data_IF_998787539958
#
_entry.id   IF_998787539958
#
_cell.length_a   1.000
_cell.length_b   1.000
_cell.length_c   1.000
_cell.angle_alpha   90.00
_cell.angle_beta   90.00
_cell.angle_gamma   90.00
#
_symmetry.space_group_name_H-M   'P 1'
#
loop_
_entity.id
_entity.type
_entity.pdbx_description
1 polymer ?
#
# COMPACT_ATOMS: atom_id res chain seq x y z
N UNK A 1 -7.09 5.36 -28.15
CA UNK A 1 -8.32 6.31 -27.90
C UNK A 1 -8.06 7.27 -26.46
N UNK A 2 -7.31 7.01 -25.43
CA UNK A 2 -6.98 7.52 -24.66
C UNK A 2 -5.50 8.08 -24.66
N UNK A 3 -4.77 7.76 -25.24
CA UNK A 3 -3.53 7.92 -25.43
C UNK A 3 -3.43 8.89 -26.86
N UNK A 4 -4.51 9.04 -27.51
CA UNK A 4 -5.10 10.06 -28.98
C UNK A 4 -5.61 11.36 -28.25
N UNK A 5 -5.71 11.55 -26.80
CA UNK A 5 -6.57 12.70 -26.13
C UNK A 5 -7.86 12.41 -26.71
N UNK A 6 -8.55 11.35 -27.32
CA UNK A 6 -9.86 11.14 -27.73
C UNK A 6 -11.10 10.62 -26.82
N UNK A 7 -10.82 11.70 -25.34
CA UNK A 7 -11.33 11.22 -24.00
C UNK A 7 -13.20 10.64 -24.53
N UNK A 8 -13.89 11.45 -25.05
CA UNK A 8 -15.36 11.10 -25.75
C UNK A 8 -15.39 9.85 -25.82
N UNK A 9 -14.45 9.49 -26.84
CA UNK A 9 -14.69 8.01 -27.39
C UNK A 9 -14.51 7.27 -26.76
N UNK A 10 -13.09 7.56 -26.14
CA UNK A 10 -12.85 6.50 -25.07
C UNK A 10 -13.69 6.21 -23.87
N UNK A 11 -14.58 7.19 -23.73
CA UNK A 11 -15.71 6.97 -22.53
C UNK A 11 -16.36 6.05 -23.23
N UNK A 12 -17.00 6.78 -24.30
CA UNK A 12 -18.54 5.91 -25.10
C UNK A 12 -17.74 4.44 -25.46
N UNK A 13 -16.74 3.87 -25.90
CA UNK A 13 -16.68 2.41 -26.13
C UNK A 13 -16.34 1.74 -24.68
N UNK A 14 -15.47 2.50 -23.49
CA UNK A 14 -15.47 1.69 -22.50
C UNK A 14 -16.59 1.34 -21.94
N UNK A 15 -17.75 2.57 -21.95
CA UNK A 15 -18.84 1.96 -21.35
C UNK A 15 -19.32 0.89 -21.60
N UNK A 16 -19.64 0.88 -23.46
CA UNK A 16 -20.06 0.02 -24.02
C UNK A 16 -19.64 -1.32 -23.45
N UNK A 17 -18.59 -1.59 -23.41
CA UNK A 17 -17.55 -2.55 -23.20
C UNK A 17 -18.34 -3.28 -21.82
N UNK A 18 -18.32 -1.98 -20.58
CA UNK A 18 -19.25 -2.77 -19.58
C UNK A 18 -20.29 -2.83 -19.70
N UNK A 19 -21.07 -2.65 -20.72
CA UNK A 19 -22.40 -2.91 -20.37
C UNK A 19 -22.42 -4.55 -21.13
N UNK A 20 -21.62 -5.05 -21.86
CA UNK A 20 -21.74 -6.11 -22.56
C UNK A 20 -21.37 -7.19 -21.58
N UNK A 21 -19.87 -6.76 -21.15
CA UNK A 21 -19.37 -7.47 -20.12
C UNK A 21 -20.46 -8.00 -19.09
N UNK A 22 -20.79 -6.86 -18.49
CA UNK A 22 -21.38 -7.07 -17.43
C UNK A 22 -22.43 -8.61 -17.37
N UNK A 23 -22.82 -8.72 -18.70
CA UNK A 23 -23.84 -9.75 -19.28
C UNK A 23 -23.47 -11.34 -19.46
N UNK A 24 -21.62 -11.02 -19.23
CA UNK A 24 -20.65 -12.28 -19.89
C UNK A 24 -20.77 -13.15 -18.82
N UNK A 25 -20.41 -12.93 -17.38
CA UNK A 25 -20.18 -12.84 -16.05
C UNK A 25 -18.32 -13.05 -15.86
N UNK A 26 -17.70 -12.72 -16.99
CA UNK A 26 -16.30 -12.12 -17.15
C UNK A 26 -15.59 -10.99 -16.57
N UNK A 27 -15.39 -11.68 -14.63
CA UNK A 27 -15.93 -10.37 -13.93
C UNK A 27 -14.28 -10.09 -14.19
N UNK A 28 -12.97 -10.50 -14.63
CA UNK A 28 -11.96 -9.88 -14.90
C UNK A 28 -12.01 -9.12 -16.18
N UNK A 29 -12.29 -9.07 -17.06
CA UNK A 29 -12.55 -8.15 -18.37
C UNK A 29 -13.70 -6.95 -17.99
N UNK A 30 -14.20 -7.45 -17.12
CA UNK A 30 -14.87 -6.35 -16.44
C UNK A 30 -14.28 -5.59 -15.72
N UNK A 31 -13.61 -5.66 -14.75
CA UNK A 31 -12.58 -4.78 -14.35
C UNK A 31 -11.82 -3.70 -15.10
N UNK A 32 -10.94 -4.67 -16.05
CA UNK A 32 -10.00 -3.34 -17.02
C UNK A 32 -10.73 -2.63 -17.41
N UNK A 33 -12.05 -2.71 -18.27
CA UNK A 33 -13.18 -2.23 -19.04
C UNK A 33 -13.59 -1.10 -17.67
N UNK A 34 -13.81 -1.13 -16.65
CA UNK A 34 -14.37 0.05 -15.81
C UNK A 34 -12.86 1.17 -16.00
N UNK A 35 -11.81 0.27 -15.36
CA UNK A 35 -10.35 1.33 -15.08
C UNK A 35 -10.53 1.96 -16.47
N UNK A 36 -10.84 1.65 -17.64
CA UNK A 36 -10.45 2.56 -18.41
C UNK A 36 -12.03 3.65 -18.47
N UNK A 37 -12.81 3.18 -18.45
CA UNK A 37 -14.33 3.95 -18.27
C UNK A 37 -13.82 5.25 -17.03
N UNK A 38 -13.72 4.71 -15.95
CA UNK A 38 -13.16 5.43 -14.82
C UNK A 38 -12.20 6.34 -14.93
N UNK A 39 -11.12 6.08 -15.84
CA UNK A 39 -9.88 7.18 -16.33
C UNK A 39 -10.31 7.87 -17.35
N UNK A 40 -10.82 7.40 -18.19
CA UNK A 40 -11.96 8.24 -19.22
C UNK A 40 -13.06 9.79 -18.78
N UNK A 41 -13.46 8.82 -17.77
CA UNK A 41 -14.77 9.99 -16.50
C UNK A 41 -13.64 11.42 -16.28
N UNK A 42 -12.44 10.35 -15.06
CA UNK A 42 -11.21 12.14 -14.69
C UNK A 42 -11.22 12.81 -15.64
N UNK A 43 -10.68 12.00 -16.96
CA UNK A 43 -10.09 13.17 -17.97
C UNK A 43 -11.31 14.09 -18.63
N UNK A 44 -12.42 13.67 -18.77
CA UNK A 44 -13.35 14.49 -18.56
C UNK A 44 -13.89 15.06 -17.88
N UNK A 45 -13.42 15.42 -16.29
CA UNK A 45 -13.64 16.28 -15.50
C UNK A 45 -14.44 15.93 -14.47
N UNK A 46 -15.24 14.49 -14.54
CA UNK A 46 -16.08 13.68 -13.76
C UNK A 46 -16.21 13.05 -12.88
N UNK A 47 -15.28 13.95 -11.78
CA UNK A 47 -14.62 13.48 -10.46
C UNK A 47 -15.21 12.29 -10.17
N UNK A 48 -16.84 12.78 -9.71
CA UNK A 48 -17.55 11.77 -8.55
C UNK A 48 -17.68 10.58 -9.59
N UNK A 49 -18.28 10.74 -10.88
CA UNK A 49 -18.64 9.37 -11.55
C UNK A 49 -17.26 8.09 -12.02
N UNK A 50 -15.93 8.95 -12.00
CA UNK A 50 -15.06 8.23 -12.20
C UNK A 50 -15.11 7.82 -10.84
N UNK A 51 -14.86 7.93 -9.73
CA UNK A 51 -14.60 7.93 -8.24
C UNK A 51 -15.18 6.45 -7.90
N UNK A 52 -16.78 6.48 -8.62
CA UNK A 52 -17.84 5.41 -8.49
C UNK A 52 -17.32 4.41 -9.10
N UNK A 53 -17.17 4.71 -10.63
CA UNK A 53 -16.24 3.43 -11.17
C UNK A 53 -15.41 2.88 -11.02
N UNK A 54 -14.22 3.87 -10.32
CA UNK A 54 -12.93 2.90 -9.87
C UNK A 54 -13.07 1.94 -8.73
N UNK A 55 -13.85 2.60 -7.74
CA UNK A 55 -14.04 1.95 -6.57
C UNK A 55 -14.98 0.64 -7.16
N UNK A 56 -15.71 0.85 -8.02
CA UNK A 56 -16.33 -0.43 -8.11
C UNK A 56 -15.72 -1.60 -9.31
N UNK A 57 -14.54 -0.75 -10.31
CA UNK A 57 -13.59 -1.65 -10.58
C UNK A 57 -12.64 -2.41 -9.40
N UNK A 58 -11.80 -1.81 -8.55
CA UNK A 58 -11.26 -1.78 -7.23
C UNK A 58 -11.85 -3.56 -7.04
N UNK A 59 -13.34 -3.54 -6.38
CA UNK A 59 -14.04 -4.43 -5.86
C UNK A 59 -14.54 -5.56 -6.27
N UNK A 60 -14.57 -5.33 -8.23
CA UNK A 60 -14.91 -6.63 -8.88
C UNK A 60 -13.81 -7.44 -9.19
N UNK A 61 -12.51 -6.80 -9.48
CA UNK A 61 -11.26 -7.34 -9.68
C UNK A 61 -10.57 -8.41 -7.98
N UNK A 62 -11.20 -7.49 -7.13
CA UNK A 62 -10.94 -8.04 -5.83
C UNK A 62 -11.95 -9.40 -5.47
N UNK A 63 -13.10 -9.41 -6.34
CA UNK A 63 -13.68 -10.61 -6.27
C UNK A 63 -13.34 -11.68 -7.04
N UNK A 64 -13.02 -11.67 -8.37
CA UNK A 64 -12.33 -12.36 -9.25
C UNK A 64 -10.79 -12.79 -8.62
N UNK A 65 -10.31 -12.35 -7.80
CA UNK A 65 -9.12 -12.48 -7.37
C UNK A 65 -7.94 -11.98 -7.99
N UNK A 66 -8.63 -10.87 -8.96
CA UNK A 66 -6.98 -10.19 -9.68
C UNK A 66 -6.56 -8.87 -8.87
N UNK A 67 -5.37 -9.74 -8.14
CA UNK A 67 -5.10 -8.52 -7.62
C UNK A 67 -4.40 -7.26 -8.34
N UNK A 68 -4.09 -7.83 -9.45
CA UNK A 68 -3.06 -7.03 -9.81
C UNK A 68 -4.15 -5.81 -11.02
N UNK A 69 -5.19 -5.89 -11.59
CA UNK A 69 -5.81 -5.37 -11.71
C UNK A 69 -6.71 -4.06 -10.61
N UNK A 70 -7.07 -4.87 -9.49
CA UNK A 70 -7.41 -4.07 -8.25
C UNK A 70 -6.45 -2.80 -7.84
N UNK A 71 -5.16 -3.38 -7.86
CA UNK A 71 -3.89 -2.35 -7.90
C UNK A 71 -4.45 -1.41 -8.54
N UNK A 72 -4.14 -1.71 -10.16
CA UNK A 72 -4.22 -0.63 -10.84
C UNK A 72 -5.19 0.02 -10.76
N UNK A 73 -6.28 -0.33 -10.60
CA UNK A 73 -7.58 0.58 -10.59
C UNK A 73 -7.25 1.78 -9.02
N UNK A 74 -6.83 1.34 -8.22
CA UNK A 74 -6.62 1.99 -6.97
C UNK A 74 -5.52 2.97 -7.05
N UNK A 75 -4.42 3.00 -7.84
CA UNK A 75 -3.67 3.51 -8.59
C UNK A 75 -4.18 4.34 -9.13
N UNK A 76 -4.91 4.01 -10.34
CA UNK A 76 -5.56 5.17 -11.13
C UNK A 76 -6.80 6.08 -10.39
N UNK A 77 -7.07 5.29 -9.63
CA UNK A 77 -8.09 6.47 -8.75
C UNK A 77 -7.14 7.62 -7.95
N UNK A 78 -6.17 7.36 -7.54
CA UNK A 78 -5.17 8.13 -7.07
C UNK A 78 -4.61 9.30 -7.99
N UNK A 79 -4.17 8.69 -9.09
CA UNK A 79 -3.22 9.39 -10.14
C UNK A 79 -4.25 10.35 -10.32
N UNK A 80 -5.73 9.94 -11.31
CA UNK A 80 -6.60 11.10 -11.97
C UNK A 80 -7.47 11.85 -10.98
N UNK A 81 -7.75 11.31 -9.54
CA UNK A 81 -9.04 11.92 -8.70
C UNK A 81 -7.62 12.27 -7.24
N UNK A 82 -6.54 12.19 -7.61
CA UNK A 82 -5.89 12.88 -6.55
C UNK A 82 -5.93 14.25 -5.31
N UNK A 83 -6.50 15.20 -6.42
CA UNK A 83 -6.54 16.49 -6.30
C UNK A 83 -7.98 16.86 -5.27
N UNK A 84 -8.89 15.72 -5.55
CA UNK A 84 -9.99 15.55 -5.19
C UNK A 84 -10.57 14.77 -4.26
N UNK A 85 -9.48 14.24 -3.56
CA UNK A 85 -8.96 13.29 -2.69
C UNK A 85 -8.69 14.03 -1.29
N UNK A 86 -9.29 13.24 0.37
CA UNK A 86 -8.15 14.29 1.09
C UNK A 86 -6.82 13.47 1.22
N UNK A 87 -6.04 14.09 2.22
CA UNK A 87 -4.97 13.61 2.00
C UNK A 87 -5.00 12.17 3.36
N UNK A 88 -6.02 11.99 3.88
CA UNK A 88 -6.56 10.70 4.68
C UNK A 88 -6.75 9.64 3.84
N UNK A 89 -8.01 9.85 2.73
CA UNK A 89 -8.13 9.20 1.62
C UNK A 89 -6.85 8.63 0.93
N UNK A 90 -6.23 9.91 0.27
CA UNK A 90 -5.14 9.39 -0.83
C UNK A 90 -4.07 8.36 -0.18
N UNK A 91 -3.69 8.18 1.58
CA UNK A 91 -3.04 7.65 2.18
C UNK A 91 -3.35 6.25 2.73
N UNK A 92 -5.11 6.05 2.57
CA UNK A 92 -6.24 4.86 2.68
C UNK A 92 -5.67 4.10 1.29
N UNK A 93 -5.99 4.70 0.39
CA UNK A 93 -5.96 4.10 -1.12
C UNK A 93 -4.62 3.63 -1.41
N UNK A 94 -3.69 4.42 -1.12
CA UNK A 94 -2.15 3.54 -1.47
C UNK A 94 -1.64 2.69 -0.70
N UNK A 95 -2.19 2.67 0.53
CA UNK A 95 -1.59 1.43 1.38
C UNK A 95 -2.73 0.39 0.80
N UNK A 96 -3.68 0.41 0.69
CA UNK A 96 -4.59 -0.77 -0.02
C UNK A 96 -4.20 -1.09 -1.18
N UNK A 97 -3.56 0.04 -2.31
CA UNK A 97 -3.07 -0.70 -3.73
C UNK A 97 -1.63 -1.14 -3.40
N UNK A 98 -0.92 -0.65 -2.08
CA UNK A 98 0.06 -0.86 -1.78
C UNK A 98 -0.07 -2.74 -1.35
N UNK A 99 -0.22 -2.80 -0.75
CA UNK A 99 -0.98 -4.38 -0.38
C UNK A 99 -1.79 -5.26 -1.80
N UNK A 100 -2.09 -4.80 -2.55
CA UNK A 100 -3.04 -5.25 -3.47
C UNK A 100 -1.68 -5.84 -4.74
N UNK A 101 -0.61 -5.19 -4.84
CA UNK A 101 0.55 -4.99 -5.54
C UNK A 101 1.61 -5.56 -5.11
N UNK A 102 1.92 -6.61 -3.40
CA UNK A 102 3.03 -6.31 -3.06
C UNK A 102 3.78 -7.33 -3.52
N UNK A 103 3.07 -8.31 -4.44
CA UNK A 103 3.40 -9.91 -5.48
C UNK A 103 3.56 -9.31 -6.64
N UNK A 104 3.41 -8.06 -6.96
CA UNK A 104 3.19 -7.68 -8.82
C UNK A 104 4.93 -7.82 -9.48
N UNK A 105 4.73 -8.20 -10.39
CA UNK A 105 6.44 -8.71 -10.70
C UNK A 105 5.96 -7.43 -11.89
N UNK A 106 5.14 -6.65 -12.15
CA UNK A 106 4.98 -5.84 -13.18
C UNK A 106 5.67 -4.29 -12.75
N UNK A 107 6.86 -4.42 -13.43
CA UNK A 107 7.87 -2.69 -13.36
C UNK A 107 6.97 -2.14 -13.53
N UNK A 108 6.15 -1.80 -14.30
CA UNK A 108 4.87 -0.69 -14.23
C UNK A 108 4.22 0.02 -13.38
N UNK A 109 3.60 -0.88 -12.72
CA UNK A 109 2.77 -0.89 -11.65
C UNK A 109 3.62 -0.27 -10.47
N UNK A 110 4.78 -1.13 -10.40
CA UNK A 110 5.62 -0.45 -9.38
C UNK A 110 6.19 0.93 -9.29
N UNK A 111 6.38 0.98 -10.73
CA UNK A 111 7.01 2.61 -10.77
C UNK A 111 5.72 3.53 -10.52
N UNK A 112 4.38 3.08 -11.10
CA UNK A 112 3.31 4.14 -11.01
C UNK A 112 2.99 4.13 -9.19
N UNK A 113 2.88 3.27 -8.47
CA UNK A 113 3.06 2.93 -6.86
C UNK A 113 4.07 4.17 -6.46
N UNK A 114 5.44 4.19 -6.70
CA UNK A 114 6.20 4.27 -6.24
C UNK A 114 6.47 6.25 -6.32
N UNK A 115 5.37 6.62 -7.73
CA UNK A 115 5.86 7.84 -8.19
C UNK A 115 4.55 8.67 -7.08
N UNK A 116 3.22 7.65 -7.15
CA UNK A 116 2.11 8.43 -6.39
C UNK A 116 2.59 8.32 -4.68
N UNK A 117 3.01 7.46 -4.29
CA UNK A 117 3.86 7.65 -2.97
C UNK A 117 4.81 8.87 -2.79
N UNK A 118 5.50 9.04 -3.55
CA UNK A 118 6.26 10.43 -3.49
C UNK A 118 5.52 11.54 -3.48
N UNK A 119 4.31 11.49 -4.30
CA UNK A 119 3.64 12.58 -4.63
C UNK A 119 2.71 12.73 -3.28
N UNK A 120 1.99 12.05 -2.56
CA UNK A 120 1.32 12.19 -1.64
C UNK A 120 2.73 12.44 0.23
N UNK A 121 3.89 11.82 -0.04
CA UNK A 121 4.62 12.15 1.22
C UNK A 121 5.26 13.53 1.13
N UNK A 122 5.32 14.45 -0.20
CA UNK A 122 5.05 15.76 -0.49
C UNK A 122 3.81 16.68 -0.26
N UNK A 123 2.77 16.17 -0.05
CA UNK A 123 1.69 16.83 0.56
C UNK A 123 1.76 17.49 1.55
N UNK A 124 1.53 19.03 1.34
CA UNK A 124 1.16 19.82 2.79
C UNK A 124 -0.49 18.98 3.44
N UNK A 125 0.37 18.54 5.02
CA UNK A 125 -0.57 18.21 5.94
C UNK A 125 -1.54 19.27 5.53
N UNK A 126 -3.33 18.88 5.39
CA UNK A 126 -4.37 19.46 5.77
C UNK A 126 -4.35 19.58 7.16
N UNK A 127 -4.18 20.99 7.81
CA UNK A 127 -3.75 20.94 9.20
C UNK A 127 -4.95 21.07 10.28
N UNK A 128 -6.24 20.99 9.01
CA UNK A 128 -7.98 20.88 10.06
C UNK A 128 -7.65 19.04 10.20
N UNK A 129 -7.95 18.71 11.90
CA UNK A 129 -7.54 17.60 12.20
C UNK A 129 -6.33 16.41 12.36
N UNK A 130 -5.46 17.54 11.72
CA UNK A 130 -3.94 17.08 11.92
C UNK A 130 -3.58 17.09 13.26
N UNK A 131 -3.42 15.68 13.68
CA UNK A 131 -2.37 15.51 14.59
C UNK A 131 -0.88 14.88 14.45
N UNK A 132 0.06 15.65 14.41
CA UNK A 132 1.21 15.57 14.61
C UNK A 132 1.97 14.63 15.56
N UNK A 133 1.39 13.58 15.77
CA UNK A 133 1.67 12.72 17.34
C UNK A 133 0.82 11.61 16.56
N UNK A 134 0.22 11.35 15.76
CA UNK A 134 -0.44 10.00 15.12
C UNK A 134 0.23 9.99 14.37
N UNK A 135 0.59 10.92 13.28
CA UNK A 135 1.66 11.08 11.97
C UNK A 135 2.51 10.29 11.85
N UNK A 136 3.25 10.90 13.18
CA UNK A 136 4.85 10.28 13.39
C UNK A 136 4.39 9.03 14.34
N UNK A 137 3.54 8.64 14.98
CA UNK A 137 3.82 7.30 15.05
C UNK A 137 3.05 6.33 14.10
N UNK A 138 2.29 6.92 13.13
CA UNK A 138 2.34 6.10 12.22
C UNK A 138 3.44 5.53 11.01
N UNK A 139 4.26 6.79 10.80
CA UNK A 139 5.63 6.46 10.14
C UNK A 139 6.90 5.65 11.22
N UNK A 140 6.40 5.69 12.01
CA UNK A 140 7.44 5.37 13.13
C UNK A 140 6.87 3.67 12.91
N UNK A 141 5.82 3.09 13.09
CA UNK A 141 5.26 1.86 12.84
C UNK A 141 5.37 1.73 11.52
N UNK A 142 5.05 2.05 10.16
CA UNK A 142 5.68 1.33 9.28
C UNK A 142 7.50 1.48 9.08
N UNK A 143 8.21 2.25 9.39
CA UNK A 143 9.34 2.18 9.45
C UNK A 143 10.18 0.84 10.41
N UNK A 144 9.67 0.56 11.14
CA UNK A 144 9.77 -0.39 12.42
C UNK A 144 9.24 -1.68 11.54
N UNK A 145 8.47 -1.79 10.93
CA UNK A 145 7.79 -2.96 10.11
C UNK A 145 8.33 -3.24 9.38
N UNK A 146 9.25 -2.20 8.38
CA UNK A 146 10.17 -2.72 7.15
C UNK A 146 11.18 -3.21 7.51
N UNK A 147 12.01 -2.55 8.79
CA UNK A 147 13.32 -3.02 9.32
C UNK A 147 12.68 -4.93 10.39
N UNK A 148 11.66 -4.75 10.60
CA UNK A 148 11.81 -6.26 11.13
C UNK A 148 11.42 -6.96 9.88
N UNK A 149 10.68 -6.49 8.86
CA UNK A 149 10.80 -7.76 7.86
C UNK A 149 11.87 -8.30 7.08
N UNK A 150 13.10 -6.91 6.93
CA UNK A 150 14.13 -6.67 5.93
C UNK A 150 15.38 -8.15 7.34
N UNK A 151 14.72 -7.69 8.65
CA UNK A 151 15.33 -8.77 10.18
C UNK A 151 14.85 -9.90 9.83
N UNK A 152 13.78 -10.16 9.10
CA UNK A 152 13.22 -11.86 9.34
C UNK A 152 13.25 -11.67 10.53
N UNK A 153 12.02 -10.54 11.33
CA UNK A 153 11.19 -10.91 12.35
C UNK A 153 12.67 -10.73 13.56
N UNK A 154 14.17 -10.45 13.27
CA UNK A 154 15.03 -10.34 14.72
C UNK A 154 14.84 -9.39 15.22
N UNK A 155 14.24 -8.90 16.31
CA UNK A 155 14.54 -7.48 16.99
C UNK A 155 16.09 -6.58 16.52
N UNK A 156 17.13 -7.63 17.39
CA UNK A 156 18.45 -6.74 17.82
C UNK A 156 18.59 -6.15 16.08
N UNK A 157 18.55 -7.27 14.61
CA UNK A 157 19.13 -6.95 13.63
C UNK A 157 18.27 -5.16 13.47
N UNK A 158 16.65 -5.61 13.10
CA UNK A 158 15.72 -4.21 13.42
C UNK A 158 16.10 -2.73 13.57
N UNK A 159 16.60 -3.13 15.42
CA UNK A 159 17.11 -2.10 15.54
C UNK A 159 18.43 -1.45 15.28
N UNK A 160 19.18 -2.14 14.71
CA UNK A 160 20.69 -1.58 13.89
C UNK A 160 19.86 -1.08 13.21
N UNK A 161 19.41 -1.65 11.99
CA UNK A 161 18.90 -1.13 11.06
C UNK A 161 18.37 0.47 11.25
N UNK A 162 17.53 0.42 12.05
CA UNK A 162 16.94 2.05 12.66
C UNK A 162 17.70 2.46 13.38
N UNK A 163 19.03 2.47 13.59
CA UNK A 163 20.10 2.97 14.14
C UNK A 163 19.87 3.41 15.54
N UNK A 164 19.33 2.39 16.80
CA UNK A 164 18.96 2.29 17.68
C UNK A 164 20.85 1.92 18.63
N UNK A 165 21.14 2.21 18.98
CA UNK A 165 22.12 1.86 20.30
C UNK A 165 21.94 0.51 20.86
N UNK A 166 21.07 0.15 21.26
CA UNK A 166 20.75 -1.76 22.03
C UNK A 166 19.01 -1.18 21.08
N UNK A 167 18.95 -2.42 21.53
CA UNK A 167 17.83 -3.39 20.87
C UNK A 167 16.43 -3.37 22.24
N UNK A 168 16.73 -3.02 23.28
CA UNK A 168 15.92 -2.56 23.66
C UNK A 168 15.49 -1.75 23.93
N UNK A 169 15.53 -0.49 23.04
CA UNK A 169 14.36 1.05 22.58
C UNK A 169 13.65 0.59 21.78
N UNK A 170 13.88 -0.29 20.85
CA UNK A 170 13.12 -1.25 19.80
C UNK A 170 11.92 -1.98 20.77
N UNK A 171 12.46 -3.01 21.47
CA UNK A 171 11.47 -4.05 22.20
C UNK A 171 10.76 -2.89 23.57
N UNK A 172 10.87 -1.79 24.15
CA UNK A 172 10.43 -0.98 24.70
C UNK A 172 8.94 -0.21 23.68
N UNK A 173 9.73 0.37 22.28
CA UNK A 173 8.53 1.09 21.59
C UNK A 173 7.48 -0.34 20.93
N UNK A 174 7.84 -1.12 20.70
CA UNK A 174 6.95 -2.60 20.56
C UNK A 174 5.81 -3.00 21.34
N UNK A 175 6.54 -2.77 22.65
CA UNK A 175 5.58 -3.16 24.10
C UNK A 175 4.55 -1.92 24.24
N UNK A 176 5.38 -0.68 24.26
CA UNK A 176 3.90 0.47 24.74
C UNK A 176 3.43 1.26 23.40
N UNK A 177 4.13 1.41 22.28
CA UNK A 177 3.64 2.10 21.15
C UNK A 177 3.11 1.78 20.16
N UNK A 178 3.95 0.61 19.54
CA UNK A 178 3.44 0.16 18.56
C UNK A 178 3.07 -1.87 19.08
N UNK A 179 1.83 -1.85 20.20
CA UNK A 179 1.69 -3.42 20.36
C UNK A 179 1.33 -4.17 18.94
N UNK A 180 0.64 -3.43 17.71
CA UNK A 180 0.36 -4.23 16.55
C UNK A 180 1.09 -5.10 16.24
N UNK A 181 2.61 -4.71 16.18
CA UNK A 181 3.47 -4.86 15.35
C UNK A 181 4.18 -6.24 15.94
N UNK A 182 3.95 -6.81 17.12
CA UNK A 182 4.58 -7.87 18.02
C UNK A 182 4.18 -9.54 17.68
N UNK A 183 3.44 -9.16 16.36
CA UNK A 183 3.31 -10.75 15.69
C UNK A 183 4.36 -10.38 14.59
N UNK A 184 4.91 -9.35 14.12
CA UNK A 184 6.33 -9.55 13.41
C UNK A 184 7.38 -9.48 13.68
N UNK A 185 7.77 -10.32 15.10
CA UNK A 185 8.54 -10.84 15.06
C UNK A 185 9.11 -12.13 15.50
N UNK A 186 10.33 -13.00 15.14
CA UNK A 186 10.51 -13.98 15.26
C UNK A 186 10.20 -14.05 17.37
N UNK A 187 9.71 -15.52 17.48
CA UNK A 187 9.62 -15.96 18.71
C UNK A 187 10.91 -15.96 19.86
N UNK A 188 10.15 -14.99 20.79
CA UNK A 188 11.77 -15.19 22.19
C UNK A 188 12.69 -16.66 21.89
N UNK A 189 13.39 -16.67 21.33
CA UNK A 189 14.15 -18.38 22.22
C UNK A 189 15.31 -17.62 22.91
N UNK A 190 14.82 -18.39 23.85
CA UNK A 190 15.68 -18.36 25.34
C UNK A 190 17.80 -18.45 24.99
N UNK A 191 17.79 -17.75 25.01
CA UNK A 191 19.67 -17.56 24.81
C UNK A 191 19.81 -18.88 25.59
N UNK A 192 20.59 -19.70 25.13
CA UNK A 192 21.14 -21.37 26.14
C UNK A 192 22.30 -20.60 26.49
N UNK A 193 22.64 -20.02 27.97
CA UNK A 193 23.69 -19.57 28.57
C UNK A 193 24.24 -20.98 28.71
N UNK A 194 25.99 -21.21 27.46
CA UNK A 194 26.58 -21.82 27.79
C UNK A 194 27.00 -21.59 29.10
N UNK A 195 27.12 -22.02 30.21
CA UNK A 195 28.13 -21.96 31.61
C UNK A 195 29.62 -22.13 31.14
N UNK A 196 30.48 -21.35 30.88
CA UNK A 196 32.24 -21.44 30.93
C UNK A 196 31.95 -22.30 31.99
N UNK A 197 32.11 -23.48 31.97
CA UNK A 197 33.04 -24.07 33.10
C UNK A 197 33.97 -23.57 33.54
N UNK A 198 35.01 -23.07 34.19
CA UNK A 198 36.05 -22.88 34.30
C UNK A 198 36.63 -23.55 35.37
N UNK A 199 36.44 -25.08 35.38
CA UNK A 199 37.16 -26.43 36.08
C UNK A 199 38.22 -26.78 35.84
N UNK A 200 39.53 -26.54 34.54
CA UNK A 200 40.61 -27.45 34.11
C UNK A 200 41.41 -26.96 35.14
N UNK A 201 42.24 -27.86 35.46
CA UNK A 201 43.36 -27.91 36.52
C UNK A 201 44.69 -28.07 35.28
N UNK A 202 45.43 -27.03 35.16
CA UNK A 202 46.76 -27.12 34.42
C UNK A 202 47.28 -28.56 34.84
N UNK A 203 47.31 -29.16 33.74
CA UNK A 203 48.80 -30.53 33.77
C UNK A 203 49.78 -30.00 32.46
#
# INVERSE_FOLDING_TARGET
LLAEGRNVEAEKTARSAVTILEKGDELTFLAEALITHGRALALLHRSDQARAVLERAISIAEQSGDLESAGLAALTLIEELGDALSTEELRETLAHATALVETSEDIGIVRRLSKSAFRILFLTPEWKGFSFKRSVKQYESYLIRLALREANGAVSRAARLLGFRHHQSLISLLATRHNSLLAERSPIKRRHHHLIDHSAPKK
#
